data_IF_201969029062
#
_entry.id   IF_201969029062
#
_cell.length_a   1.000
_cell.length_b   1.000
_cell.length_c   1.000
_cell.angle_alpha   90.00
_cell.angle_beta   90.00
_cell.angle_gamma   90.00
#
_symmetry.space_group_name_H-M   'P 1'
#
loop_
_entity.id
_entity.type
_entity.pdbx_description
1 polymer ?
#
# COMPACT_ATOMS: atom_id res chain seq x y z
N UNK A 1 23.49 -33.84 -2.88
CA UNK A 1 23.94 -32.69 -2.04
C UNK A 1 23.78 -31.39 -2.57
N UNK A 2 23.54 -30.04 -1.85
CA UNK A 2 23.47 -28.91 -2.54
C UNK A 2 24.77 -28.90 -2.08
N UNK A 3 25.38 -28.06 -2.83
CA UNK A 3 26.44 -27.04 -2.54
C UNK A 3 26.34 -25.32 -2.79
N UNK A 4 26.94 -24.75 -1.65
CA UNK A 4 26.92 -22.87 -1.29
C UNK A 4 27.28 -22.50 -2.76
N UNK A 5 27.88 -23.08 -3.44
CA UNK A 5 28.44 -22.50 -5.28
C UNK A 5 26.74 -22.39 -6.33
N UNK A 6 26.38 -23.47 -5.65
CA UNK A 6 24.54 -23.37 -6.45
C UNK A 6 24.25 -22.26 -6.78
N UNK A 7 23.96 -22.05 -8.06
CA UNK A 7 23.29 -20.20 -8.58
C UNK A 7 22.42 -20.89 -9.49
N UNK A 8 21.72 -19.71 -10.02
CA UNK A 8 20.76 -19.82 -10.64
C UNK A 8 21.11 -18.97 -12.57
N UNK A 9 22.14 -18.64 -12.25
CA UNK A 9 22.41 -18.37 -13.53
C UNK A 9 22.63 -19.15 -14.01
N UNK A 10 23.42 -20.16 -13.65
CA UNK A 10 24.28 -22.00 -13.97
C UNK A 10 23.49 -22.92 -14.47
N UNK A 11 21.95 -22.58 -13.45
CA UNK A 11 21.25 -23.42 -13.80
C UNK A 11 20.02 -23.46 -14.55
N UNK A 12 19.49 -22.22 -14.50
CA UNK A 12 17.95 -22.20 -15.19
C UNK A 12 18.34 -20.31 -15.75
N UNK A 13 19.67 -20.06 -16.98
CA UNK A 13 19.17 -18.69 -17.79
C UNK A 13 18.83 -17.79 -17.90
N UNK A 14 17.24 -18.93 -18.80
CA UNK A 14 16.18 -17.81 -18.53
C UNK A 14 15.47 -17.50 -17.87
N UNK A 15 15.31 -18.15 -16.62
CA UNK A 15 14.89 -17.45 -15.11
C UNK A 15 15.73 -16.21 -14.85
N UNK A 16 17.18 -16.79 -14.74
CA UNK A 16 18.01 -15.80 -14.44
C UNK A 16 18.39 -14.47 -15.49
N UNK A 17 18.10 -14.48 -16.81
CA UNK A 17 17.95 -13.62 -17.60
C UNK A 17 16.78 -12.70 -17.34
N UNK A 18 15.25 -12.73 -16.65
CA UNK A 18 14.74 -12.52 -16.60
C UNK A 18 14.60 -11.34 -14.90
N UNK A 19 15.50 -12.00 -14.17
CA UNK A 19 15.47 -11.21 -13.03
C UNK A 19 16.38 -10.43 -13.14
N UNK A 20 17.12 -10.43 -14.16
CA UNK A 20 18.77 -9.50 -14.86
C UNK A 20 17.91 -7.84 -15.18
N UNK A 21 16.73 -8.51 -16.40
CA UNK A 21 15.99 -7.62 -16.86
C UNK A 21 14.92 -6.94 -16.04
N UNK A 22 14.95 -7.13 -14.99
CA UNK A 22 13.63 -6.55 -13.79
C UNK A 22 14.48 -5.81 -12.86
N UNK A 23 15.99 -6.66 -12.61
CA UNK A 23 16.73 -5.36 -11.89
C UNK A 23 17.24 -3.77 -12.87
N UNK A 24 17.21 -4.33 -13.91
CA UNK A 24 17.81 -3.32 -15.12
C UNK A 24 16.77 -2.26 -15.22
N UNK A 25 15.13 -2.47 -15.48
CA UNK A 25 13.64 -1.89 -15.50
C UNK A 25 13.53 -1.40 -14.46
N UNK A 26 14.17 -1.48 -12.70
CA UNK A 26 14.07 -0.76 -11.98
C UNK A 26 14.66 0.54 -11.73
N UNK A 27 16.02 0.06 -12.69
CA UNK A 27 17.06 0.92 -12.15
C UNK A 27 17.07 2.48 -13.25
N UNK A 28 16.34 1.53 -14.55
CA UNK A 28 16.16 2.28 -15.48
C UNK A 28 14.71 3.52 -15.65
N UNK A 29 14.21 2.70 -14.72
CA UNK A 29 12.60 3.21 -14.81
C UNK A 29 12.21 4.29 -13.68
N UNK A 30 11.18 5.02 -13.60
CA UNK A 30 11.01 5.76 -12.23
C UNK A 30 9.84 5.35 -12.03
N UNK A 31 9.49 4.93 -10.94
CA UNK A 31 8.27 4.09 -10.34
C UNK A 31 7.66 4.78 -9.39
N UNK A 32 6.26 5.04 -10.02
CA UNK A 32 4.95 6.23 -9.29
C UNK A 32 3.94 5.30 -9.04
N UNK A 33 4.07 4.07 -9.42
CA UNK A 33 3.21 3.37 -8.92
C UNK A 33 2.62 3.71 -6.86
N UNK A 34 1.40 4.40 -6.39
CA UNK A 34 1.73 4.29 -4.91
C UNK A 34 1.77 3.81 -4.04
N UNK A 35 1.61 2.44 -4.26
CA UNK A 35 1.49 0.80 -3.72
C UNK A 35 3.11 0.04 -3.96
N UNK A 36 4.16 1.09 -4.67
CA UNK A 36 5.68 0.08 -4.33
C UNK A 36 6.58 1.07 -4.06
N UNK A 37 7.69 0.09 -3.69
CA UNK A 37 8.47 0.91 -3.05
C UNK A 37 9.93 -0.08 -3.15
N UNK A 38 10.96 0.26 -2.28
CA UNK A 38 12.19 -0.47 -3.13
C UNK A 38 12.39 -1.11 -1.54
N UNK A 39 12.59 -2.44 -0.88
CA UNK A 39 13.52 -2.71 0.42
C UNK A 39 14.45 -2.45 0.35
N UNK A 40 15.20 -2.59 1.72
CA UNK A 40 16.27 -2.13 2.03
C UNK A 40 17.33 -3.62 1.57
N UNK A 41 18.44 -3.61 0.92
CA UNK A 41 19.04 -4.64 0.92
C UNK A 41 19.35 -5.45 1.96
N UNK A 42 19.10 -5.39 3.37
CA UNK A 42 19.30 -6.21 4.68
C UNK A 42 17.32 -6.53 4.49
N UNK A 43 16.47 -5.85 4.42
CA UNK A 43 15.12 -6.83 4.08
C UNK A 43 15.14 -7.73 3.20
N UNK A 44 16.29 -7.63 1.87
CA UNK A 44 16.26 -9.00 1.13
C UNK A 44 17.12 -9.68 1.68
N UNK A 45 17.98 -9.54 1.98
CA UNK A 45 19.41 -10.26 3.17
C UNK A 45 18.46 -11.26 3.96
N UNK A 46 17.30 -11.02 4.56
CA UNK A 46 16.55 -11.30 5.10
C UNK A 46 15.71 -12.25 5.08
N UNK A 47 14.84 -12.23 3.71
CA UNK A 47 14.39 -12.81 2.45
C UNK A 47 14.85 -13.69 2.72
N UNK A 48 15.67 -13.96 2.29
CA UNK A 48 16.82 -15.13 1.71
C UNK A 48 17.63 -15.96 2.49
N UNK A 49 17.38 -16.09 3.94
CA UNK A 49 17.78 -16.39 4.94
C UNK A 49 17.23 -17.65 4.89
N UNK A 50 17.96 -18.77 5.61
CA UNK A 50 17.69 -20.22 6.00
C UNK A 50 16.51 -20.43 6.77
N UNK A 51 15.64 -19.25 7.23
CA UNK A 51 13.92 -19.13 7.89
C UNK A 51 13.47 -19.65 7.06
N UNK A 52 13.66 -19.97 5.55
CA UNK A 52 12.88 -20.71 4.42
C UNK A 52 12.49 -21.82 4.69
N UNK A 53 13.25 -22.89 5.31
CA UNK A 53 13.00 -24.10 5.41
C UNK A 53 12.36 -24.45 6.55
N UNK A 54 12.26 -23.29 7.47
CA UNK A 54 11.53 -23.58 8.61
C UNK A 54 10.10 -23.68 8.62
N UNK A 55 9.68 -24.92 9.35
CA UNK A 55 7.79 -24.80 9.44
C UNK A 55 8.05 -24.28 11.09
N UNK A 56 6.91 -23.61 11.63
CA UNK A 56 6.91 -23.09 12.66
C UNK A 56 5.25 -22.70 13.08
N UNK A 57 4.36 -23.49 12.72
CA UNK A 57 3.25 -23.37 13.43
C UNK A 57 2.58 -23.37 14.68
N UNK A 58 1.76 -22.64 14.98
CA UNK A 58 1.94 -21.95 16.41
C UNK A 58 2.25 -20.28 16.93
N UNK A 59 2.93 -20.05 17.52
CA UNK A 59 3.27 -18.84 17.73
C UNK A 59 4.14 -19.18 19.03
N UNK A 60 5.46 -17.84 19.28
CA UNK A 60 5.93 -17.83 20.13
C UNK A 60 6.02 -18.71 21.77
N UNK A 61 6.68 -19.20 21.78
CA UNK A 61 6.44 -20.75 22.79
C UNK A 61 5.16 -20.94 22.96
N UNK A 62 4.86 -21.31 22.02
CA UNK A 62 3.36 -22.55 21.75
C UNK A 62 3.49 -22.73 20.16
N UNK A 63 4.55 -23.60 20.10
CA UNK A 63 4.29 -23.92 18.88
C UNK A 63 4.33 -25.65 18.37
N UNK A 64 3.70 -26.04 17.74
CA UNK A 64 3.59 -27.35 17.17
C UNK A 64 4.79 -28.23 16.81
N UNK A 65 5.98 -27.75 16.12
CA UNK A 65 7.19 -28.12 16.00
C UNK A 65 8.15 -28.38 16.92
N UNK A 66 8.83 -28.83 16.76
CA UNK A 66 10.46 -28.68 17.39
C UNK A 66 11.40 -27.49 16.75
N UNK A 67 12.70 -27.22 17.62
CA UNK A 67 13.38 -26.63 16.79
C UNK A 67 13.06 -25.04 16.26
N UNK A 68 11.69 -24.48 17.05
CA UNK A 68 11.78 -22.85 16.83
C UNK A 68 11.62 -22.00 17.94
N UNK A 69 13.32 -22.51 18.58
CA UNK A 69 13.81 -21.35 19.43
C UNK A 69 14.13 -20.00 18.50
N UNK A 70 14.78 -20.54 17.95
CA UNK A 70 14.81 -19.29 16.88
C UNK A 70 14.38 -18.24 16.05
N UNK A 71 13.17 -19.17 15.62
CA UNK A 71 11.71 -18.85 14.91
C UNK A 71 10.77 -17.62 15.92
N UNK A 72 11.19 -18.14 17.01
CA UNK A 72 10.78 -17.49 18.62
C UNK A 72 10.85 -16.25 18.99
N UNK A 73 12.62 -16.07 18.90
CA UNK A 73 13.55 -15.08 18.75
C UNK A 73 12.89 -13.30 17.80
N UNK A 74 12.58 -14.50 16.57
CA UNK A 74 12.76 -13.64 15.38
C UNK A 74 11.22 -13.50 15.17
N UNK A 75 10.13 -13.97 15.65
CA UNK A 75 8.74 -13.15 15.86
C UNK A 75 8.67 -12.44 16.68
N UNK A 76 9.36 -12.57 17.75
CA UNK A 76 8.42 -12.09 19.17
C UNK A 76 9.58 -10.58 18.79
N UNK A 77 10.96 -10.51 17.89
CA UNK A 77 11.14 -8.92 17.89
C UNK A 77 10.45 -8.36 16.64
N UNK A 78 9.70 -9.33 15.67
CA UNK A 78 8.93 -8.22 14.72
C UNK A 78 7.97 -7.67 15.62
N UNK A 79 6.99 -8.51 16.47
CA UNK A 79 6.09 -8.09 17.42
C UNK A 79 6.68 -6.62 17.95
N UNK A 80 6.99 -7.19 18.91
CA UNK A 80 7.65 -5.79 19.89
C UNK A 80 8.19 -4.49 18.70
N UNK A 81 8.78 -4.91 17.82
CA UNK A 81 9.18 -3.79 17.13
C UNK A 81 8.00 -2.77 16.85
N UNK A 82 6.84 -3.75 16.20
CA UNK A 82 5.88 -3.61 15.46
C UNK A 82 4.79 -2.69 16.81
N UNK A 83 4.59 -3.20 17.79
CA UNK A 83 4.28 -2.54 18.76
C UNK A 83 4.39 -1.45 19.04
N UNK A 84 6.11 -1.17 19.51
CA UNK A 84 6.80 0.18 19.59
C UNK A 84 6.45 1.43 18.11
N UNK A 85 6.86 0.80 17.00
CA UNK A 85 6.32 1.61 15.88
C UNK A 85 5.10 2.27 15.79
N UNK A 86 4.05 1.88 16.26
CA UNK A 86 2.74 1.78 16.43
C UNK A 86 1.97 2.28 17.22
N UNK A 87 2.52 1.89 18.55
CA UNK A 87 1.50 2.25 20.01
C UNK A 87 0.53 1.34 19.75
N UNK A 88 0.78 -0.15 19.55
CA UNK A 88 -0.48 -1.61 19.37
C UNK A 88 0.04 -2.20 21.06
N UNK A 89 -0.84 -2.43 21.31
CA UNK A 89 -1.06 -3.26 22.55
C UNK A 89 -0.84 -5.25 22.30
N UNK A 90 -1.69 -4.95 20.85
CA UNK A 90 -1.92 -6.61 20.14
C UNK A 90 -0.78 -6.30 18.75
N UNK A 91 -0.43 -7.43 18.31
CA UNK A 91 0.38 -7.43 16.73
C UNK A 91 0.56 -8.85 17.03
N UNK A 92 -0.48 -9.13 15.15
CA UNK A 92 0.25 -10.28 14.63
C UNK A 92 0.57 -9.83 13.32
N UNK A 93 1.69 -10.49 13.20
CA UNK A 93 2.95 -10.63 12.27
C UNK A 93 2.91 -11.77 11.35
N UNK A 94 1.88 -13.12 11.42
CA UNK A 94 2.28 -14.03 10.80
C UNK A 94 1.20 -13.66 9.17
N UNK A 95 0.36 -12.68 8.94
CA UNK A 95 -0.52 -12.62 8.10
C UNK A 95 0.33 -13.09 6.58
N UNK A 96 0.69 -13.59 5.43
CA UNK A 96 0.78 -13.82 4.53
C UNK A 96 0.90 -12.45 3.39
N UNK A 97 -0.36 -11.74 3.86
CA UNK A 97 -0.39 -10.06 2.67
C UNK A 97 -1.74 -9.92 3.49
N UNK A 98 -1.52 -8.36 3.10
CA UNK A 98 -2.64 -7.91 3.38
C UNK A 98 -4.36 -8.44 3.12
N UNK A 99 -4.52 -8.87 2.34
CA UNK A 99 -5.66 -9.38 2.65
C UNK A 99 -5.81 -10.35 2.68
N UNK A 100 -5.13 -11.42 2.86
CA UNK A 100 -5.01 -12.60 4.29
C UNK A 100 -5.05 -12.15 6.00
N UNK A 101 -4.57 -10.84 6.00
CA UNK A 101 -4.51 -10.25 7.40
C UNK A 101 -6.32 -9.52 7.42
N UNK A 102 -6.91 -9.40 6.38
CA UNK A 102 -8.15 -8.56 6.47
C UNK A 102 -9.56 -9.71 6.36
N UNK A 103 -9.12 -10.99 5.89
CA UNK A 103 -9.78 -12.27 5.59
C UNK A 103 -9.63 -12.47 7.39
N UNK A 104 -9.09 -12.77 7.69
CA UNK A 104 -8.57 -13.01 9.20
C UNK A 104 -9.40 -12.29 10.30
N UNK A 105 -9.07 -11.13 10.30
CA UNK A 105 -10.45 -9.68 10.81
C UNK A 105 -11.60 -9.78 10.86
N UNK A 106 -12.00 -10.24 9.34
CA UNK A 106 -13.43 -10.38 9.04
C UNK A 106 -13.98 -12.10 9.38
N UNK A 107 -13.39 -12.73 9.84
CA UNK A 107 -13.31 -14.16 10.10
C UNK A 107 -13.38 -14.13 11.51
N UNK A 108 -12.76 -13.58 12.23
CA UNK A 108 -12.79 -13.26 13.70
C UNK A 108 -13.62 -12.43 14.02
N UNK A 109 -14.53 -11.42 13.60
CA UNK A 109 -14.93 -10.62 14.13
C UNK A 109 -16.94 -10.29 13.69
N UNK A 110 -16.88 -11.11 12.62
CA UNK A 110 -18.27 -11.19 11.93
C UNK A 110 -18.81 -12.38 10.76
N UNK A 111 -19.88 -12.63 10.71
CA UNK A 111 -20.31 -14.48 10.31
C UNK A 111 -20.26 -13.76 8.93
N UNK A 112 -20.26 -15.13 7.73
CA UNK A 112 -20.50 -14.89 6.85
C UNK A 112 -22.54 -14.73 6.19
N UNK A 113 -22.47 -13.64 5.43
CA UNK A 113 -23.80 -12.94 5.14
C UNK A 113 -23.79 -11.66 6.02
N UNK A 114 -23.21 -11.77 7.26
CA UNK A 114 -23.31 -10.20 7.93
C UNK A 114 -23.49 -8.97 6.61
N UNK A 115 -23.68 -7.84 7.15
CA UNK A 115 -23.49 -6.71 6.26
C UNK A 115 -22.35 -5.77 6.89
N UNK A 116 -21.55 -5.42 5.56
CA UNK A 116 -20.22 -4.56 6.01
C UNK A 116 -20.59 -3.52 5.34
N UNK A 117 -20.15 -2.08 5.66
CA UNK A 117 -20.13 -1.10 4.87
C UNK A 117 -18.81 -0.78 4.78
N UNK A 118 -18.16 -0.05 3.19
CA UNK A 118 -16.43 -0.30 3.14
C UNK A 118 -16.85 0.86 1.92
N UNK A 119 -15.70 1.51 1.75
CA UNK A 119 -15.31 2.67 0.57
C UNK A 119 -15.48 1.59 -0.81
N UNK A 120 -16.36 2.22 -1.72
CA UNK A 120 -16.50 1.47 -3.05
C UNK A 120 -15.13 1.90 -3.89
N UNK A 121 -14.56 0.61 -4.53
CA UNK A 121 -13.26 0.80 -5.38
C UNK A 121 -13.32 2.03 -6.45
N UNK A 122 -14.86 2.16 -6.88
CA UNK A 122 -14.32 3.21 -8.21
C UNK A 122 -14.11 4.84 -7.49
N UNK A 123 -14.19 4.82 -5.88
CA UNK A 123 -14.11 5.93 -5.31
C UNK A 123 -12.89 6.04 -4.13
N UNK A 124 -11.72 5.00 -4.35
CA UNK A 124 -10.57 4.78 -4.11
C UNK A 124 -10.07 3.66 -2.62
N UNK A 125 -11.57 2.73 -2.50
CA UNK A 125 -11.16 1.44 -1.58
C UNK A 125 -10.32 0.48 -2.06
N UNK A 126 -10.30 -0.60 -1.41
CA UNK A 126 -9.66 -1.64 -2.02
C UNK A 126 -10.53 -2.69 -2.21
N UNK A 127 -10.05 -3.53 -3.04
CA UNK A 127 -10.65 -4.62 -3.27
C UNK A 127 -11.37 -5.78 -2.16
N UNK A 128 -10.84 -5.80 -1.07
CA UNK A 128 -10.72 -6.19 0.20
C UNK A 128 -11.95 -5.72 1.51
N UNK A 129 -12.60 -4.62 1.06
CA UNK A 129 -13.15 -3.96 1.39
C UNK A 129 -15.31 -4.18 0.99
N UNK A 130 -15.33 -5.21 0.04
CA UNK A 130 -16.54 -4.76 -0.10
C UNK A 130 -17.02 -5.26 -1.48
N UNK A 131 -15.99 -5.60 -2.54
CA UNK A 131 -15.93 -4.90 -3.96
C UNK A 131 -16.46 -6.58 -4.25
N UNK A 132 -17.14 -6.36 -5.50
CA UNK A 132 -18.31 -7.75 -5.43
C UNK A 132 -17.18 -9.14 -6.25
N UNK A 133 -16.07 -8.90 -6.90
CA UNK A 133 -14.83 -9.95 -7.12
C UNK A 133 -14.15 -10.35 -6.15
N UNK A 134 -14.30 -9.74 -4.89
CA UNK A 134 -13.47 -10.03 -3.67
C UNK A 134 -13.82 -11.21 -2.79
N UNK A 135 -13.29 -11.91 -2.07
CA UNK A 135 -13.87 -12.60 -0.74
C UNK A 135 -14.94 -12.20 -0.34
N UNK A 136 -14.64 -10.47 -0.15
CA UNK A 136 -15.08 -9.50 0.95
C UNK A 136 -16.72 -9.31 0.51
N UNK A 137 -17.05 -9.11 -1.09
CA UNK A 137 -18.49 -9.22 -1.57
C UNK A 137 -18.87 -10.41 -1.94
N UNK A 138 -18.20 -11.49 -2.07
CA UNK A 138 -18.81 -12.92 -2.19
C UNK A 138 -19.18 -13.36 -0.98
N UNK A 139 -18.52 -12.88 0.27
CA UNK A 139 -19.27 -14.11 1.27
C UNK A 139 -20.02 -13.29 2.53
N UNK A 140 -19.83 -11.67 2.24
CA UNK A 140 -20.97 -10.57 2.85
C UNK A 140 -21.50 -10.13 2.16
N UNK A 141 -22.08 -9.29 3.04
CA UNK A 141 -23.66 -8.46 2.12
C UNK A 141 -22.65 -7.05 2.23
N UNK A 142 -22.28 -6.63 0.95
CA UNK A 142 -21.33 -5.45 0.94
C UNK A 142 -22.09 -3.96 0.67
N UNK A 143 -22.07 -3.46 1.74
CA UNK A 143 -22.82 -1.46 1.10
C UNK A 143 -21.69 -1.04 1.01
N UNK A 144 -21.24 0.33 -0.21
CA UNK A 144 -20.54 1.38 -0.21
C UNK A 144 -20.85 2.52 -0.10
N UNK A 145 -19.91 3.34 0.44
CA UNK A 145 -19.82 4.82 0.87
C UNK A 145 -18.90 5.29 -0.30
N UNK A 146 -18.97 6.32 -0.30
CA UNK A 146 -18.22 7.23 -1.50
C UNK A 146 -17.25 8.46 -1.03
N UNK A 147 -17.59 9.35 -2.64
CA UNK A 147 -16.81 10.78 -1.75
C UNK A 147 -17.69 11.74 -2.65
N UNK A 148 -17.57 12.70 -1.59
CA UNK A 148 -18.35 13.76 -2.60
C UNK A 148 -17.62 14.01 -3.74
N UNK A 149 -18.39 15.57 -4.83
CA UNK A 149 -17.97 16.16 -5.82
C UNK A 149 -16.43 16.49 -5.51
N UNK A 150 -15.92 16.95 -4.60
CA UNK A 150 -14.39 17.41 -4.10
C UNK A 150 -13.97 16.50 -3.99
N UNK A 151 -14.23 15.36 -4.30
CA UNK A 151 -13.10 14.07 -3.88
C UNK A 151 -12.81 13.61 -1.96
N UNK A 152 -13.99 14.27 -1.34
CA UNK A 152 -13.48 13.93 -0.30
C UNK A 152 -14.37 12.71 0.67
N UNK A 153 -14.69 12.18 1.48
CA UNK A 153 -14.85 11.28 1.89
C UNK A 153 -16.14 11.60 2.33
N UNK A 154 -17.76 11.65 1.92
CA UNK A 154 -18.48 11.28 2.32
C UNK A 154 -19.08 11.28 4.06
N UNK A 155 -18.69 11.42 4.95
CA UNK A 155 -19.27 11.57 6.49
C UNK A 155 -20.59 11.26 6.69
N UNK A 156 -21.61 12.05 5.98
CA UNK A 156 -23.00 12.00 6.11
C UNK A 156 -23.66 10.76 5.34
N UNK A 157 -23.11 10.37 4.01
CA UNK A 157 -23.70 9.29 3.37
C UNK A 157 -22.96 7.86 4.21
N UNK A 158 -21.51 8.21 4.36
CA UNK A 158 -21.20 7.04 5.63
C UNK A 158 -22.49 6.60 6.82
N UNK A 159 -22.66 7.59 7.54
CA UNK A 159 -23.54 7.39 8.92
C UNK A 159 -24.70 7.33 8.30
N UNK A 160 -25.66 7.70 7.12
CA UNK A 160 -26.80 7.06 6.58
C UNK A 160 -27.04 6.11 6.39
N UNK A 161 -26.10 5.29 5.45
CA UNK A 161 -26.28 4.07 5.36
C UNK A 161 -25.70 3.05 6.45
N UNK A 162 -25.13 3.44 7.23
CA UNK A 162 -24.80 2.74 8.45
C UNK A 162 -26.02 2.92 9.34
N UNK A 163 -26.77 3.61 9.15
CA UNK A 163 -28.17 3.94 9.93
C UNK A 163 -29.08 2.59 9.36
N UNK A 164 -29.16 2.93 8.04
CA UNK A 164 -30.09 2.27 7.26
C UNK A 164 -29.89 0.76 7.07
N UNK A 165 -28.76 0.57 6.74
CA UNK A 165 -28.24 -1.35 6.49
C UNK A 165 -27.71 -1.93 8.18
N UNK A 166 -27.31 -0.97 9.18
CA UNK A 166 -27.24 -1.67 10.19
C UNK A 166 -25.73 -2.90 10.15
N UNK A 167 -24.58 -2.20 9.81
CA UNK A 167 -23.25 -3.22 9.28
C UNK A 167 -22.96 -3.57 10.54
N UNK A 168 -22.28 -4.81 10.50
CA UNK A 168 -21.40 -5.35 11.86
C UNK A 168 -20.24 -4.99 11.79
N UNK A 169 -19.86 -4.52 10.71
CA UNK A 169 -18.36 -3.72 10.66
C UNK A 169 -18.63 -2.44 9.71
N UNK A 170 -18.24 -1.79 10.04
CA UNK A 170 -18.04 -0.39 9.06
C UNK A 170 -16.19 -0.69 8.37
N UNK A 171 -15.58 -1.03 7.11
CA UNK A 171 -14.48 -1.02 6.92
C UNK A 171 -13.74 0.54 6.04
N UNK A 172 -13.04 0.72 7.00
CA UNK A 172 -12.15 2.17 6.63
C UNK A 172 -10.59 2.15 6.52
N UNK A 173 -10.61 3.45 5.38
CA UNK A 173 -8.92 2.77 4.90
C UNK A 173 -9.39 2.44 3.16
N UNK A 174 -8.33 3.12 2.40
CA UNK A 174 -7.81 3.53 0.68
C UNK A 174 -7.16 2.90 0.14
N UNK A 175 -7.20 2.70 -1.01
CA UNK A 175 -6.00 2.67 -1.76
C UNK A 175 -5.58 3.85 -3.09
N UNK A 176 -7.09 4.99 -2.91
CA UNK A 176 -6.90 6.03 -3.68
C UNK A 176 -7.17 7.10 -3.26
N UNK A 177 -7.07 7.51 -1.96
CA UNK A 177 -7.73 8.70 -1.50
C UNK A 177 -6.40 9.54 -1.32
N UNK A 178 -6.36 10.78 -1.52
CA UNK A 178 -5.08 11.79 -1.26
C UNK A 178 -5.26 12.86 -0.17
N UNK A 179 -6.15 12.53 0.83
CA UNK A 179 -6.41 13.06 2.10
C UNK A 179 -6.37 12.93 3.55
N UNK A 180 -6.09 13.34 4.44
CA UNK A 180 -6.85 12.77 5.40
C UNK A 180 -7.64 12.23 6.01
N UNK A 181 -8.06 11.02 6.88
CA UNK A 181 -9.00 10.44 7.03
C UNK A 181 -9.37 10.66 8.23
N UNK A 182 -10.64 11.16 8.92
CA UNK A 182 -11.02 11.39 10.38
C UNK A 182 -11.36 9.91 11.07
N UNK A 183 -10.52 9.84 11.88
CA UNK A 183 -10.80 8.14 12.13
C UNK A 183 -11.72 8.28 13.13
N UNK A 184 -11.95 9.17 13.97
CA UNK A 184 -12.67 9.63 15.00
C UNK A 184 -14.31 9.66 14.48
N UNK A 185 -14.49 10.62 13.42
CA UNK A 185 -15.41 10.24 12.93
C UNK A 185 -16.00 8.99 12.75
N UNK A 186 -15.66 8.73 11.73
CA UNK A 186 -15.80 6.78 11.38
C UNK A 186 -16.12 5.94 13.00
N UNK A 187 -15.54 6.10 13.92
CA UNK A 187 -15.80 5.36 15.29
C UNK A 187 -17.02 5.84 15.66
N UNK A 188 -17.00 7.71 15.91
CA UNK A 188 -18.44 8.13 16.28
C UNK A 188 -19.68 6.90 15.52
N UNK A 189 -19.77 6.85 13.91
CA UNK A 189 -20.41 6.45 13.07
C UNK A 189 -20.91 4.82 13.54
N UNK A 190 -19.72 4.30 13.73
CA UNK A 190 -19.40 2.99 14.29
C UNK A 190 -20.14 2.55 15.16
N UNK A 191 -19.96 3.40 16.67
CA UNK A 191 -20.77 2.89 17.68
C UNK A 191 -22.47 3.63 17.81
N UNK A 192 -22.96 4.49 16.76
CA UNK A 192 -24.20 4.67 16.10
C UNK A 192 -25.24 3.44 16.17
N UNK A 193 -24.38 2.32 15.49
CA UNK A 193 -25.02 1.15 15.24
C UNK A 193 -24.45 -0.14 15.74
N UNK A 194 -23.85 -0.01 16.92
CA UNK A 194 -22.97 -0.76 17.63
C UNK A 194 -21.95 -2.06 16.27
N UNK A 195 -21.78 -1.14 15.63
CA UNK A 195 -20.67 -1.61 14.45
C UNK A 195 -18.97 -1.87 14.86
N UNK A 196 -18.57 -3.28 14.53
CA UNK A 196 -17.17 -3.02 14.25
C UNK A 196 -16.24 -1.82 13.19
N UNK A 197 -15.43 -0.80 14.37
CA UNK A 197 -14.37 -0.20 13.03
C UNK A 197 -13.48 -0.46 12.78
N UNK A 198 -13.08 -1.47 11.48
CA UNK A 198 -12.02 -2.20 10.86
C UNK A 198 -11.28 -1.07 10.24
N UNK A 199 -10.16 -0.81 10.10
CA UNK A 199 -9.21 -0.06 9.81
C UNK A 199 -7.78 -0.39 8.95
N UNK A 200 -8.14 -0.37 7.86
CA UNK A 200 -6.53 -1.13 6.52
C UNK A 200 -6.00 0.54 6.86
N UNK A 201 -4.87 0.54 6.94
CA UNK A 201 -4.28 1.50 6.74
C UNK A 201 -2.89 1.66 6.13
N UNK A 202 -2.95 -0.03 5.27
CA UNK A 202 -2.00 -0.21 4.43
C UNK A 202 -1.01 1.01 3.56
N UNK A 203 -1.58 1.70 2.82
CA UNK A 203 -1.48 2.69 1.86
C UNK A 203 -0.64 3.66 2.81
N UNK A 204 -0.53 4.13 4.33
CA UNK A 204 -0.07 5.20 4.78
C UNK A 204 0.59 4.70 6.13
N UNK A 205 0.24 3.23 6.26
CA UNK A 205 1.02 2.82 7.17
C UNK A 205 2.71 3.40 7.66
N UNK A 206 3.47 3.50 6.57
CA UNK A 206 4.76 4.51 6.78
C UNK A 206 4.62 5.86 7.33
N UNK A 207 3.59 6.54 6.84
CA UNK A 207 3.52 7.79 7.08
C UNK A 207 3.35 7.76 9.10
N UNK A 208 2.03 6.49 9.05
CA UNK A 208 1.41 6.74 10.77
C UNK A 208 2.63 6.34 11.59
N UNK A 209 3.65 5.06 10.97
CA UNK A 209 5.29 5.19 11.40
C UNK A 209 5.79 6.13 11.93
N UNK A 210 5.72 7.31 11.11
CA UNK A 210 6.68 8.07 10.94
C UNK A 210 5.85 9.49 11.92
N UNK A 211 5.11 9.19 12.03
CA UNK A 211 3.80 10.85 12.80
C UNK A 211 3.11 11.74 12.14
N UNK A 212 3.24 11.34 11.04
CA UNK A 212 3.14 12.28 9.90
C UNK A 212 1.91 12.06 9.15
N UNK A 213 0.72 11.26 9.67
CA UNK A 213 -0.60 10.77 9.23
C UNK A 213 -1.20 10.63 10.69
N UNK A 214 -2.15 10.44 10.96
CA UNK A 214 -3.37 10.09 12.28
C UNK A 214 -3.46 9.09 12.38
N UNK A 215 -2.96 7.98 13.47
CA UNK A 215 -3.13 7.21 13.41
C UNK A 215 -4.37 6.81 14.27
N UNK A 216 -4.79 5.21 13.24
CA UNK A 216 -6.33 4.49 13.82
C UNK A 216 -6.41 3.98 14.83
N UNK A 217 -5.29 3.29 15.69
CA UNK A 217 -5.29 2.82 16.77
C UNK A 217 -6.21 3.12 18.24
N UNK A 218 -5.95 4.41 18.27
CA UNK A 218 -7.13 4.70 19.42
C UNK A 218 -8.53 5.17 19.06
N UNK A 219 -9.09 4.66 18.19
CA UNK A 219 -10.25 4.99 17.29
C UNK A 219 -11.00 3.31 16.90
N UNK A 220 -10.33 2.80 16.38
CA UNK A 220 -10.18 1.45 15.84
C UNK A 220 -10.10 0.29 16.59
N UNK A 221 -11.30 -0.90 16.49
CA UNK A 221 -11.18 -2.02 17.67
C UNK A 221 -10.04 -2.90 16.86
N UNK A 222 -10.18 -2.70 15.34
CA UNK A 222 -9.01 -3.71 14.75
C UNK A 222 -8.74 -2.63 13.49
N UNK A 223 -6.51 -2.98 13.48
CA UNK A 223 -5.92 -2.58 12.03
C UNK A 223 -5.14 -3.42 11.73
N UNK A 224 -5.38 -3.38 10.03
CA UNK A 224 -4.17 -4.04 9.86
C UNK A 224 -3.56 -3.00 8.27
N UNK A 225 -2.29 -3.83 8.09
CA UNK A 225 -1.74 -2.73 7.01
C UNK A 225 -0.96 -3.95 5.99
N UNK A 226 -0.10 -3.41 5.10
CA UNK A 226 0.24 -4.23 4.17
C UNK A 226 1.99 -3.95 4.88
N UNK A 227 3.15 -4.60 4.79
CA UNK A 227 4.66 -4.26 5.10
C UNK A 227 5.29 -3.49 3.96
N UNK A 228 4.88 -3.56 2.69
CA UNK A 228 6.03 -3.12 1.30
C UNK A 228 5.24 -2.07 0.61
N UNK A 229 4.35 -0.86 1.39
CA UNK A 229 3.99 0.07 0.60
C UNK A 229 4.99 1.56 1.34
N UNK A 230 4.13 2.33 1.74
CA UNK A 230 4.89 3.09 2.25
C UNK A 230 5.89 2.47 3.47
N UNK A 231 5.55 1.72 4.26
CA UNK A 231 6.73 1.16 5.29
C UNK A 231 7.93 0.80 4.22
N UNK A 232 7.80 -0.25 3.08
CA UNK A 232 9.29 0.01 2.23
C UNK A 232 9.99 -1.65 2.76
N UNK A 233 9.05 -2.58 3.18
CA UNK A 233 9.35 -3.96 3.90
C UNK A 233 8.99 -4.90 2.75
N UNK A 234 8.79 -5.94 3.51
CA UNK A 234 8.75 -7.30 2.64
C UNK A 234 7.54 -7.41 2.27
N UNK A 235 6.91 -7.93 1.13
CA UNK A 235 5.47 -7.90 1.03
C UNK A 235 5.11 -9.25 2.21
N UNK A 236 3.63 -8.62 2.77
CA UNK A 236 2.87 -9.34 4.12
C UNK A 236 1.93 -8.41 4.29
N UNK A 237 1.55 -9.07 5.27
CA UNK A 237 0.53 -8.29 6.35
C UNK A 237 0.38 -7.83 7.64
N UNK A 238 0.00 -7.64 8.55
CA UNK A 238 0.03 -7.19 9.34
C UNK A 238 -1.22 -7.14 9.92
N UNK A 239 -1.46 -7.59 11.56
CA UNK A 239 -3.28 -6.90 11.78
C UNK A 239 -2.32 -6.50 14.12
N UNK A 240 -3.11 -4.90 13.70
CA UNK A 240 -2.90 -4.68 15.57
C UNK A 240 -4.00 -4.29 15.76
N UNK A 241 -4.33 -4.07 17.78
CA UNK A 241 -5.33 -3.66 18.33
C UNK A 241 -4.81 -2.80 19.23
N UNK A 242 -5.52 -1.71 19.96
CA UNK A 242 -4.67 -1.56 21.45
C UNK A 242 -6.23 -1.22 22.13
N UNK A 243 -7.67 -1.98 21.70
CA UNK A 243 -8.70 -1.73 22.58
C UNK A 243 -9.20 -2.39 23.38
N UNK A 244 -8.05 -3.29 23.99
CA UNK A 244 -7.97 -3.48 25.57
C UNK A 244 -8.85 -4.92 25.49
N UNK A 245 -9.24 -5.68 24.52
CA UNK A 245 -10.45 -6.59 24.57
C UNK A 245 -9.56 -8.17 24.02
N UNK A 246 -8.92 -8.40 25.41
CA UNK A 246 -8.48 -9.80 25.31
C UNK A 246 -8.88 -11.02 24.48
N UNK A 247 -10.19 -11.14 24.56
CA UNK A 247 -11.18 -12.09 24.01
C UNK A 247 -11.17 -11.54 22.37
N UNK A 248 -11.45 -10.11 21.62
CA UNK A 248 -11.13 -10.05 20.81
C UNK A 248 -9.64 -10.32 20.22
N UNK A 249 -8.83 -10.12 20.72
CA UNK A 249 -7.00 -10.49 20.61
C UNK A 249 -6.96 -12.22 20.23
N UNK A 250 -7.55 -13.12 21.18
CA UNK A 250 -7.57 -14.36 20.99
C UNK A 250 -8.24 -14.83 19.60
N UNK A 251 -9.07 -14.38 19.18
CA UNK A 251 -10.32 -14.21 18.20
C UNK A 251 -8.94 -13.74 17.04
N UNK A 252 -8.56 -12.87 16.92
CA UNK A 252 -7.60 -12.60 16.07
C UNK A 252 -6.70 -13.44 16.05
N UNK A 253 -5.60 -13.74 16.42
CA UNK A 253 -4.66 -14.79 17.03
C UNK A 253 -5.39 -16.25 16.14
N UNK A 254 -6.91 -16.84 16.90
CA UNK A 254 -7.06 -17.52 15.95
C UNK A 254 -7.37 -17.94 14.73
N UNK A 255 -8.30 -16.98 14.47
CA UNK A 255 -8.50 -16.57 12.92
C UNK A 255 -7.45 -16.51 11.72
N UNK A 256 -5.98 -15.97 12.58
CA UNK A 256 -4.49 -16.33 11.88
C UNK A 256 -4.33 -17.51 11.58
N UNK A 257 -4.02 -18.14 12.54
CA UNK A 257 -3.57 -19.73 12.43
C UNK A 257 -4.34 -20.44 13.81
N UNK A 258 -5.40 -21.62 13.59
CA UNK A 258 -5.54 -22.32 12.46
C UNK A 258 -6.20 -22.27 11.47
N UNK A 259 -7.36 -21.02 11.46
CA UNK A 259 -8.21 -20.55 10.39
C UNK A 259 -7.85 -20.65 9.43
N UNK A 260 -6.93 -19.47 9.11
CA UNK A 260 -7.44 -18.56 7.68
C UNK A 260 -5.52 -19.51 7.15
N UNK A 261 -4.63 -19.45 7.99
CA UNK A 261 -3.11 -19.85 7.57
C UNK A 261 -2.44 -21.64 8.65
N UNK A 262 -1.72 -22.06 7.53
CA UNK A 262 -0.57 -22.94 8.43
C UNK A 262 0.61 -22.64 9.24
N UNK A 263 1.88 -23.13 8.35
CA UNK A 263 3.06 -22.44 8.66
C UNK A 263 3.20 -21.14 8.37
N UNK A 264 3.61 -20.30 9.02
CA UNK A 264 4.21 -18.74 8.61
C UNK A 264 5.43 -18.95 8.05
N UNK A 265 5.53 -18.03 7.32
CA UNK A 265 6.68 -17.64 6.65
C UNK A 265 7.70 -16.81 6.99
N UNK A 266 8.23 -17.48 8.42
CA UNK A 266 9.58 -17.09 8.96
C UNK A 266 10.32 -16.13 8.74
N UNK A 267 10.90 -16.42 7.48
CA UNK A 267 11.50 -15.66 6.61
C UNK A 267 11.12 -14.30 6.44
N UNK A 268 10.03 -13.72 5.88
CA UNK A 268 9.09 -12.83 5.46
C UNK A 268 9.21 -12.40 7.17
N UNK A 269 8.70 -12.42 8.36
CA UNK A 269 8.73 -12.36 9.59
C UNK A 269 10.36 -11.73 9.90
N UNK A 270 11.08 -12.08 9.14
CA UNK A 270 12.49 -12.28 9.69
C UNK A 270 13.05 -10.76 9.02
N UNK A 271 12.58 -10.73 7.72
CA UNK A 271 12.32 -9.06 6.99
C UNK A 271 11.29 -8.18 7.86
N UNK A 272 10.03 -8.75 8.20
CA UNK A 272 9.35 -7.55 8.75
C UNK A 272 10.18 -6.65 9.99
N UNK A 273 10.60 -7.87 10.80
CA UNK A 273 11.70 -7.36 12.13
C UNK A 273 12.88 -6.32 11.69
N UNK A 274 13.64 -6.85 10.28
CA UNK A 274 14.46 -5.54 9.77
C UNK A 274 13.42 -4.26 9.43
N UNK A 275 12.73 -4.43 8.74
CA UNK A 275 11.82 -3.09 8.10
C UNK A 275 11.56 -2.62 9.47
N UNK A 276 10.66 -2.91 10.15
CA UNK A 276 10.54 -2.16 11.28
C UNK A 276 11.32 -1.78 12.45
N UNK A 277 12.58 -2.03 12.66
CA UNK A 277 13.91 -1.54 13.09
C UNK A 277 14.09 -0.39 12.38
N UNK A 278 14.23 -0.41 11.04
CA UNK A 278 14.40 0.75 9.99
C UNK A 278 13.36 1.64 10.54
N UNK A 279 12.39 1.50 10.28
CA UNK A 279 11.06 2.39 10.42
C UNK A 279 11.23 3.45 11.78
N UNK A 280 11.91 2.90 12.58
CA UNK A 280 12.28 3.32 14.12
C UNK A 280 13.64 4.12 14.52
N UNK A 281 14.34 4.09 12.93
CA UNK A 281 15.47 5.06 12.99
C UNK A 281 15.08 6.75 12.53
N UNK A 282 15.21 7.72 13.03
CA UNK A 282 15.56 8.92 13.09
C UNK A 282 15.10 9.53 11.24
N UNK A 283 16.26 8.65 10.81
CA UNK A 283 16.17 8.99 9.47
C UNK A 283 14.86 8.70 7.96
N UNK A 284 13.94 7.61 9.16
CA UNK A 284 12.86 6.93 8.15
C UNK A 284 11.80 8.02 8.46
N UNK A 285 11.83 9.09 9.52
CA UNK A 285 11.14 10.31 9.65
C UNK A 285 11.25 11.32 8.99
N UNK A 286 12.38 11.86 8.49
CA UNK A 286 12.67 12.35 7.20
C UNK A 286 12.27 11.95 5.76
N UNK A 287 12.61 10.69 5.44
CA UNK A 287 11.97 10.36 4.00
C UNK A 287 11.14 10.13 4.20
N UNK A 288 10.06 9.63 5.27
CA UNK A 288 8.44 10.22 5.03
C UNK A 288 8.18 11.69 5.20
N UNK A 289 8.71 12.22 5.93
CA UNK A 289 8.26 13.67 5.46
C UNK A 289 8.81 14.02 4.12
N UNK A 290 10.04 13.55 3.48
CA UNK A 290 10.37 13.55 2.17
C UNK A 290 9.43 13.43 0.79
N UNK A 291 8.86 11.99 1.22
CA UNK A 291 7.50 11.55 0.74
C UNK A 291 6.33 12.44 0.11
N UNK A 292 6.08 13.09 1.16
CA UNK A 292 4.44 13.80 0.92
C UNK A 292 4.79 15.11 0.35
N UNK A 293 6.52 16.31 0.73
CA UNK A 293 6.79 17.40 -0.04
C UNK A 293 6.90 17.23 -1.19
N UNK A 294 7.64 15.74 -2.09
CA UNK A 294 7.41 15.18 -2.73
C UNK A 294 6.52 15.25 -3.70
N UNK A 295 5.21 14.84 -2.99
CA UNK A 295 3.97 14.41 -3.27
C UNK A 295 3.23 16.03 -4.14
N UNK A 296 3.14 16.67 -3.01
CA UNK A 296 2.57 18.39 -3.21
C UNK A 296 3.70 19.00 -4.06
N UNK A 297 4.89 18.97 -4.55
CA UNK A 297 5.94 19.57 -5.54
C UNK A 297 5.10 19.13 -6.79
N UNK A 298 4.86 17.53 -6.88
CA UNK A 298 4.41 17.41 -8.38
C UNK A 298 3.03 18.16 -8.61
N UNK A 299 2.03 17.88 -7.71
CA UNK A 299 0.84 18.18 -7.23
C UNK A 299 0.62 20.03 -8.13
N UNK A 300 1.85 20.61 -7.47
CA UNK A 300 1.74 22.27 -7.87
C UNK A 300 2.04 22.29 -9.62
N UNK A 301 2.82 21.45 -9.70
CA UNK A 301 3.76 21.25 -11.21
C UNK A 301 1.85 20.80 -12.14
N UNK A 302 1.07 19.88 -12.08
CA UNK A 302 0.44 19.23 -12.68
C UNK A 302 -0.88 20.73 -12.79
N UNK A 303 -0.50 21.23 -11.45
CA UNK A 303 -2.28 22.43 -11.32
C UNK A 303 -1.81 24.13 -12.12
N UNK A 304 -0.76 24.01 -12.62
CA UNK A 304 0.00 24.94 -13.07
C UNK A 304 -0.05 24.46 -14.45
N UNK A 305 -0.12 23.40 -14.85
CA UNK A 305 -0.02 23.14 -16.28
C UNK A 305 -1.74 22.63 -17.08
N UNK A 306 -2.48 23.11 -15.87
CA UNK A 306 -3.80 23.28 -16.24
C UNK A 306 -4.56 21.86 -16.22
N UNK A 307 -3.76 20.68 -15.69
CA UNK A 307 -4.13 19.48 -14.86
C UNK A 307 -5.15 19.71 -13.59
N UNK A 308 -6.19 18.66 -13.79
CA UNK A 308 -7.25 18.64 -12.64
C UNK A 308 -6.71 17.81 -11.67
N UNK A 309 -6.08 18.05 -10.38
CA UNK A 309 -6.00 17.12 -9.20
C UNK A 309 -7.00 16.93 -8.25
N UNK A 310 -7.28 15.62 -8.29
CA UNK A 310 -8.98 15.36 -7.16
C UNK A 310 -8.18 15.84 -5.35
N UNK A 311 -9.77 15.91 -5.36
CA UNK A 311 -9.56 17.18 -3.95
C UNK A 311 -8.75 18.04 -3.96
N UNK A 312 -8.21 18.79 -5.00
CA UNK A 312 -7.35 19.67 -5.13
C UNK A 312 -5.73 19.64 -5.07
N UNK A 313 -5.12 18.67 -4.33
CA UNK A 313 -4.12 18.33 -3.77
C UNK A 313 -3.90 16.93 -2.80
N UNK A 314 -3.13 16.77 -2.36
CA UNK A 314 -2.52 16.11 -1.39
C UNK A 314 -1.89 16.13 -0.08
N UNK A 315 -2.48 15.35 1.16
CA UNK A 315 -1.84 15.55 2.27
C UNK A 315 -1.28 13.77 2.73
N UNK A 316 -0.81 13.14 1.76
CA UNK A 316 -0.25 12.07 1.62
C UNK A 316 0.72 11.84 0.77
N UNK A 317 1.07 10.66 0.66
CA UNK A 317 1.91 9.94 -0.26
C UNK A 317 1.51 9.98 -2.00
N UNK A 318 0.55 9.73 -1.85
CA UNK A 318 -0.13 9.84 -3.41
C UNK A 318 -1.20 11.19 -4.04
N UNK A 319 -1.72 10.95 -5.07
CA UNK A 319 -2.41 11.97 -5.82
C UNK A 319 -2.89 11.09 -6.98
N UNK A 320 -4.00 12.15 -7.44
CA UNK A 320 -5.03 11.85 -8.43
C UNK A 320 -4.90 12.93 -9.22
N UNK A 321 -4.31 12.58 -10.77
CA UNK A 321 -4.77 13.38 -12.14
C UNK A 321 -5.85 13.32 -12.63
N UNK A 322 -6.93 13.99 -12.75
CA UNK A 322 -8.11 13.79 -13.79
C UNK A 322 -7.57 14.24 -15.38
N UNK A 323 -8.58 13.79 -16.13
CA UNK A 323 -7.64 14.04 -17.37
C UNK A 323 -9.37 14.10 -18.51
N UNK A 324 -10.84 14.53 -17.64
CA UNK A 324 -11.63 14.62 -18.21
C UNK A 324 -11.64 15.90 -19.09
N UNK A 325 -11.53 17.13 -18.44
CA UNK A 325 -11.36 18.56 -19.26
C UNK A 325 -10.44 18.07 -20.04
N UNK A 326 -9.29 17.47 -20.39
CA UNK A 326 -8.53 17.21 -21.42
C UNK A 326 -8.66 16.26 -22.63
N UNK A 327 -9.81 15.43 -22.70
CA UNK A 327 -10.51 14.19 -23.08
C UNK A 327 -9.35 13.15 -23.36
N UNK A 328 -8.25 12.89 -22.38
CA UNK A 328 -7.81 12.26 -22.24
C UNK A 328 -7.84 11.09 -21.43
N UNK A 329 -7.49 9.69 -21.83
CA UNK A 329 -8.07 8.33 -21.09
C UNK A 329 -6.89 7.74 -20.12
N UNK A 330 -7.40 7.12 -19.07
CA UNK A 330 -5.84 7.45 -18.15
C UNK A 330 -5.24 5.85 -18.96
N UNK A 331 -5.79 5.21 -19.57
CA UNK A 331 -5.02 3.92 -20.22
C UNK A 331 -4.24 4.57 -21.42
N UNK A 332 -4.29 5.47 -22.18
CA UNK A 332 -3.51 5.95 -23.32
C UNK A 332 -2.25 7.03 -22.66
N UNK A 333 -2.79 7.75 -21.31
CA UNK A 333 -1.63 8.33 -20.31
C UNK A 333 -0.54 7.32 -19.63
N UNK A 334 -1.06 5.65 -19.13
CA UNK A 334 -0.26 5.26 -18.65
C UNK A 334 0.65 4.48 -19.66
N UNK A 335 -0.01 4.22 -21.03
CA UNK A 335 0.74 3.22 -22.12
C UNK A 335 2.24 4.57 -23.03
N UNK A 336 2.15 5.84 -22.69
CA UNK A 336 3.04 6.77 -23.69
C UNK A 336 3.90 6.90 -22.27
N UNK A 337 3.49 7.28 -21.01
CA UNK A 337 4.36 7.88 -19.61
C UNK A 337 5.23 6.20 -19.87
N UNK A 338 4.87 5.09 -19.43
CA UNK A 338 5.75 3.75 -20.08
C UNK A 338 6.37 3.31 -21.17
N UNK A 339 6.15 3.96 -21.98
CA UNK A 339 7.05 4.64 -23.22
C UNK A 339 8.30 5.12 -22.90
N UNK A 340 8.04 6.41 -22.22
CA UNK A 340 8.58 6.82 -21.60
C UNK A 340 9.89 6.55 -19.91
N UNK A 341 9.72 5.33 -19.56
CA UNK A 341 10.52 4.97 -18.60
C UNK A 341 9.83 5.53 -17.66
N UNK A 342 8.65 5.63 -17.53
CA UNK A 342 7.73 6.69 -15.78
C UNK A 342 6.60 5.32 -15.87
N UNK A 343 6.55 5.02 -15.14
CA UNK A 343 5.66 3.79 -14.31
C UNK A 343 4.11 4.61 -13.61
N UNK A 344 3.11 4.52 -13.96
CA UNK A 344 2.10 4.93 -12.73
C UNK A 344 1.17 3.74 -13.36
N UNK A 345 0.09 4.03 -12.57
CA UNK A 345 -1.27 3.23 -12.69
C UNK A 345 -2.32 4.31 -13.22
N UNK A 346 -3.27 3.77 -14.78
CA UNK A 346 -4.49 4.49 -15.03
C UNK A 346 -5.75 3.92 -13.15
N UNK A 347 -6.05 5.01 -13.08
CA UNK A 347 -7.22 5.28 -11.91
C UNK A 347 -8.55 5.96 -12.38
N UNK A 348 -9.68 5.49 -12.02
CA UNK A 348 -11.11 5.90 -12.10
C UNK A 348 -10.89 7.57 -10.82
N UNK A 349 -11.29 8.54 -11.75
CA UNK A 349 -11.34 9.27 -10.76
C UNK A 349 -13.04 9.74 -10.39
N UNK A 350 -13.41 11.01 -10.07
CA UNK A 350 -14.77 11.51 -9.29
C UNK A 350 -15.64 11.88 -10.76
N UNK A 351 -16.94 11.12 -10.66
CA UNK A 351 -17.42 11.29 -11.93
C UNK A 351 -17.05 10.56 -13.28
N UNK A 352 -16.12 9.87 -13.22
CA UNK A 352 -15.37 9.36 -14.17
C UNK A 352 -16.27 8.88 -15.39
N UNK A 353 -16.46 8.78 -16.46
CA UNK A 353 -17.66 9.14 -17.82
C UNK A 353 -16.63 7.48 -18.41
N UNK A 354 -15.60 7.26 -18.14
CA UNK A 354 -14.92 6.15 -18.48
C UNK A 354 -15.30 4.87 -18.12
N UNK A 355 -14.87 3.46 -18.64
CA UNK A 355 -15.38 2.25 -17.91
C UNK A 355 -13.75 1.88 -17.00
N UNK A 356 -14.11 1.09 -16.19
CA UNK A 356 -12.95 0.82 -15.03
C UNK A 356 -11.64 0.15 -15.50
N UNK A 357 -11.61 -0.22 -16.59
CA UNK A 357 -10.08 -0.65 -17.55
C UNK A 357 -9.77 0.17 -18.64
N UNK A 358 -10.70 1.50 -18.89
CA UNK A 358 -10.09 2.51 -19.44
C UNK A 358 -9.88 4.01 -18.88
N UNK A 359 -10.51 4.37 -17.45
CA UNK A 359 -10.51 5.14 -16.39
C UNK A 359 -10.30 6.29 -17.22
N UNK A 360 -10.47 7.52 -16.82
CA UNK A 360 -9.97 9.18 -17.55
C UNK A 360 -9.07 9.61 -15.95
N UNK A 361 -8.49 8.63 -15.76
CA UNK A 361 -7.23 9.33 -14.44
C UNK A 361 -6.09 8.81 -14.32
N UNK A 362 -5.05 9.27 -13.97
CA UNK A 362 -3.63 8.44 -13.35
C UNK A 362 -3.43 9.00 -11.71
N UNK A 363 -3.56 7.65 -10.92
CA UNK A 363 -2.80 7.58 -9.58
C UNK A 363 -1.36 7.82 -9.47
N UNK A 364 -0.54 8.93 -8.87
CA UNK A 364 0.64 8.99 -8.58
C UNK A 364 1.45 9.41 -7.58
N UNK A 365 2.09 8.40 -6.77
CA UNK A 365 2.83 7.87 -5.62
C UNK A 365 4.32 8.22 -5.89
N UNK A 366 4.74 8.69 -4.50
CA UNK A 366 6.35 9.42 -4.60
C UNK A 366 7.26 8.50 -3.37
N UNK A 367 6.65 7.44 -3.12
CA UNK A 367 7.62 6.35 -1.76
C UNK A 367 9.06 6.27 -2.52
N UNK A 368 8.84 5.43 -3.83
CA UNK A 368 9.60 4.43 -4.45
C UNK A 368 10.48 6.42 -4.88
N UNK A 369 10.28 6.83 -5.83
CA UNK A 369 11.04 8.26 -6.13
C UNK A 369 11.71 8.90 -5.27
N UNK A 370 11.60 9.03 -3.76
CA UNK A 370 12.11 9.41 -2.64
C UNK A 370 12.86 8.74 -2.03
N UNK A 371 12.81 7.23 -2.12
CA UNK A 371 13.16 6.47 -1.58
C UNK A 371 14.72 6.05 -2.51
N UNK A 372 14.58 6.83 -3.48
CA UNK A 372 15.59 6.39 -4.75
C UNK A 372 16.29 8.24 -4.15
N UNK A 373 16.33 8.67 -3.78
CA UNK A 373 16.67 10.16 -3.09
C UNK A 373 16.61 11.21 -4.66
N UNK A 374 15.04 10.79 -4.88
CA UNK A 374 14.01 12.14 -5.52
C UNK A 374 14.08 13.45 -4.46
N UNK A 375 14.09 14.63 -4.58
CA UNK A 375 14.29 15.90 -3.48
C UNK A 375 12.87 16.23 -4.78
N UNK A 376 12.07 17.93 -3.83
CA UNK A 376 11.06 17.96 -4.41
C UNK A 376 11.31 18.50 -6.08
N UNK A 377 12.87 19.23 -5.83
CA UNK A 377 12.65 20.00 -7.34
C UNK A 377 13.24 18.90 -8.57
N UNK A 378 13.84 17.65 -7.74
CA UNK A 378 13.76 16.95 -9.24
C UNK A 378 11.97 15.91 -9.75
N UNK A 379 11.25 16.48 -8.15
CA UNK A 379 9.99 15.68 -8.93
C UNK A 379 9.46 17.13 -9.22
N UNK A 380 9.32 17.96 -9.48
CA UNK A 380 9.07 18.99 -10.30
C UNK A 380 9.58 19.10 -11.75
N UNK A 381 10.68 18.70 -11.94
CA UNK A 381 10.75 18.25 -13.21
C UNK A 381 10.65 16.84 -13.54
N UNK A 382 9.95 16.12 -12.57
CA UNK A 382 9.58 14.78 -13.39
C UNK A 382 8.22 15.20 -13.88
N UNK A 383 7.44 15.66 -13.06
CA UNK A 383 6.02 16.00 -13.49
C UNK A 383 5.95 17.01 -13.96
N UNK A 384 7.00 18.77 -14.69
CA UNK A 384 7.16 19.04 -15.96
C UNK A 384 6.94 18.15 -17.08
N UNK A 385 7.61 17.07 -17.15
CA UNK A 385 8.29 15.90 -18.11
C UNK A 385 7.03 14.97 -18.70
N UNK A 386 6.25 14.75 -17.33
CA UNK A 386 5.23 13.79 -17.41
C UNK A 386 4.08 14.51 -18.17
N UNK A 387 3.60 16.46 -17.79
CA UNK A 387 2.84 16.67 -18.56
C UNK A 387 3.11 17.26 -20.12
N UNK A 388 4.95 17.10 -20.10
CA UNK A 388 5.03 17.19 -21.81
C UNK A 388 4.90 16.23 -22.35
N UNK A 389 4.77 14.94 -21.94
CA UNK A 389 4.40 13.83 -22.53
C UNK A 389 2.69 13.64 -22.88
N UNK A 390 1.84 14.35 -21.89
CA UNK A 390 0.86 13.93 -21.91
C UNK A 390 -0.31 15.03 -22.56
N UNK A 391 0.58 16.67 -23.01
CA UNK A 391 -0.11 17.45 -23.34
C UNK A 391 0.33 17.23 -25.20
N UNK A 392 1.29 16.13 -25.89
CA UNK A 392 1.30 15.83 -26.91
C UNK A 392 0.60 14.70 -27.21
N UNK A 393 0.06 13.68 -26.29
CA UNK A 393 -0.92 12.63 -26.82
C UNK A 393 -2.27 12.85 -28.14
N UNK A 394 -1.78 11.78 -29.31
CA UNK A 394 -2.42 12.02 -29.93
C UNK A 394 -1.75 13.01 -31.24
N UNK A 395 -0.89 13.67 -31.01
CA UNK A 395 -0.21 14.77 -32.00
C UNK A 395 0.81 14.12 -32.57
N UNK A 396 1.00 14.54 -33.93
CA UNK A 396 2.05 14.48 -34.56
C UNK A 396 4.01 14.20 -34.01
N UNK A 397 3.90 14.71 -32.96
CA UNK A 397 5.19 15.00 -32.42
C UNK A 397 5.75 14.12 -31.22
N UNK A 398 4.34 13.27 -30.44
CA UNK A 398 4.06 12.45 -29.58
C UNK A 398 5.23 11.67 -29.15
N UNK A 399 6.16 11.04 -30.38
CA UNK A 399 7.14 9.64 -30.27
C UNK A 399 8.18 10.57 -30.05
N UNK A 400 8.33 11.99 -30.55
CA UNK A 400 9.57 12.61 -30.65
C UNK A 400 9.92 13.33 -29.06
N UNK A 401 8.52 13.49 -28.02
CA UNK A 401 8.54 14.46 -27.16
C UNK A 401 8.91 13.26 -25.87
N UNK A 402 8.07 11.86 -26.11
CA UNK A 402 8.48 10.64 -25.35
C UNK A 402 9.62 9.95 -25.32
N UNK A 403 10.63 10.12 -26.51
CA UNK A 403 12.11 9.79 -26.65
C UNK A 403 12.70 11.20 -26.32
N UNK A 404 12.57 12.34 -26.05
CA UNK A 404 13.58 13.09 -25.50
C UNK A 404 13.29 13.19 -24.26
N UNK A 405 11.86 12.76 -23.57
CA UNK A 405 11.61 12.51 -22.26
C UNK A 405 12.30 11.01 -21.52
N UNK A 406 12.31 10.33 -22.14
CA UNK A 406 12.81 8.97 -21.47
C UNK A 406 14.46 9.02 -21.71
N UNK A 407 14.83 9.99 -22.74
CA UNK A 407 16.35 10.53 -22.30
C UNK A 407 16.88 11.00 -21.03
N UNK A 408 15.84 12.14 -20.77
CA UNK A 408 15.92 12.99 -19.24
C UNK A 408 15.84 12.08 -18.37
N UNK A 409 15.00 10.87 -18.25
CA UNK A 409 14.44 9.41 -17.25
C UNK A 409 15.78 8.90 -17.08
N UNK A 410 16.46 8.39 -18.18
CA UNK A 410 17.41 7.63 -18.27
C UNK A 410 18.73 8.80 -17.33
N UNK A 411 19.16 9.87 -18.04
CA UNK A 411 19.93 10.53 -16.73
C UNK A 411 19.29 10.87 -15.25
N UNK A 412 18.68 11.12 -14.70
CA UNK A 412 18.04 10.85 -13.56
C UNK A 412 18.13 9.97 -12.73
N UNK A 413 17.81 8.78 -13.75
CA UNK A 413 18.14 7.27 -13.16
C UNK A 413 19.70 6.86 -13.18
N UNK A 414 20.50 7.39 -13.59
CA UNK A 414 21.81 7.20 -13.48
C UNK A 414 22.45 8.36 -12.42
N UNK A 415 21.64 9.35 -12.24
CA UNK A 415 22.49 10.10 -10.89
C UNK A 415 21.72 9.94 -9.96
N UNK A 416 20.66 8.97 -9.60
CA UNK A 416 20.13 8.78 -8.44
C UNK A 416 19.93 6.89 -8.51
N UNK A 417 20.85 5.83 -8.72
CA UNK A 417 20.90 4.47 -8.65
C UNK A 417 19.52 4.49 -7.63
N UNK A 418 18.64 2.91 -7.83
CA UNK A 418 17.64 2.53 -6.86
C UNK A 418 18.86 2.02 -5.90
N UNK A 419 20.07 1.20 -6.27
CA UNK A 419 20.81 0.79 -5.68
C UNK A 419 22.37 0.87 -5.61
N UNK A 420 22.75 1.91 -4.90
CA UNK A 420 24.23 2.56 -4.98
C UNK A 420 24.84 1.31 -5.11
N UNK A 421 26.36 1.23 -5.70
CA UNK A 421 27.28 0.08 -5.78
C UNK A 421 28.36 0.84 -4.14
#
# INVERSE_FOLDING_TARGET
MFKKSMNIADYDPVLWQAIQDENRRQEEHIELIASENYASPRVMEAQGSQFTNKYAEGYPGKRYYGGCEYADIVEQLAIDRAKELFGADYVNVQPHSGSQANAAVYGALISAGDTILGMDLAHGGHLTHGAKVSFSGKIYNSVLYGITADGLIDYEDVRQKALEHKPKMIVAGFSAYSQVVDWKRMREIADEVDAYLFVDMAHVAGLIAAGLYPNPLPYAHVVTTTTHKTLGGPRGGLILSSCGDEELYKRLQSSVFPANQGGPLVHIIAAKAVCFKEALEPAYKEYQANVIKNAKAMVEVFKQRGYDVVSNGTENHLFLVSFIKQGLTGKAADAALGKANITVNKNSVPNDPQKPFVTSGIRVGTPAVTRRGFNEQDCRELAGWMCDVLDVLGKENEEQVIAATKEKVLAICKRLPVYAS
#
